data_IF_675215904482
#
_entry.id   IF_675215904482
#
_cell.length_a   1.000
_cell.length_b   1.000
_cell.length_c   1.000
_cell.angle_alpha   90.00
_cell.angle_beta   90.00
_cell.angle_gamma   90.00
#
_symmetry.space_group_name_H-M   'P 1'
#
loop_
_entity.id
_entity.type
_entity.pdbx_description
1 polymer ?
#
# COMPACT_ATOMS: atom_id res chain seq x y z
N UNK A 1 27.62 42.70 -11.13
CA UNK A 1 26.76 41.56 -12.00
C UNK A 1 26.58 41.08 -10.25
N UNK A 2 25.16 41.40 -9.90
CA UNK A 2 24.15 40.89 -8.13
C UNK A 2 24.66 39.27 -8.10
N UNK A 3 25.11 39.34 -7.04
CA UNK A 3 25.27 37.43 -6.38
C UNK A 3 23.99 38.13 -5.81
N UNK A 4 23.17 36.64 -5.61
CA UNK A 4 21.64 36.33 -5.07
C UNK A 4 22.22 36.09 -3.62
N UNK A 5 21.65 36.82 -3.10
CA UNK A 5 21.60 36.99 -1.79
C UNK A 5 20.66 35.73 -1.20
N UNK A 6 20.97 34.66 -0.63
CA UNK A 6 20.57 33.53 -0.13
C UNK A 6 20.00 34.09 1.06
N UNK A 7 19.45 34.86 1.73
CA UNK A 7 19.20 35.38 3.21
C UNK A 7 18.55 33.91 3.42
N UNK A 8 19.09 33.23 4.27
CA UNK A 8 18.12 32.11 5.05
C UNK A 8 17.15 32.99 6.01
N UNK A 9 16.17 32.66 5.01
CA UNK A 9 14.65 32.79 5.63
C UNK A 9 14.49 32.61 7.06
N UNK A 10 15.65 33.38 8.21
CA UNK A 10 14.71 33.04 9.75
C UNK A 10 13.52 33.67 9.57
N UNK A 11 12.68 33.64 9.16
CA UNK A 11 10.93 33.75 9.70
C UNK A 11 10.62 32.74 10.78
N UNK A 12 10.96 33.81 11.72
CA UNK A 12 10.33 33.48 12.65
C UNK A 12 8.79 33.22 12.45
N UNK A 13 8.43 32.11 13.04
CA UNK A 13 6.73 32.17 12.53
C UNK A 13 6.18 33.37 13.36
N UNK A 14 5.73 33.87 12.32
CA UNK A 14 4.77 35.19 12.63
C UNK A 14 3.21 34.73 13.30
N UNK A 15 2.88 33.90 13.75
CA UNK A 15 1.69 32.89 13.88
C UNK A 15 2.13 32.66 15.01
N UNK A 16 1.54 32.50 16.11
CA UNK A 16 2.00 31.70 17.58
C UNK A 16 1.35 30.69 17.04
N UNK A 17 -0.04 30.16 16.44
CA UNK A 17 -0.01 28.93 16.37
C UNK A 17 0.67 28.06 15.52
N UNK A 18 1.88 28.44 14.39
CA UNK A 18 2.30 27.93 14.10
C UNK A 18 3.45 27.36 15.17
N UNK A 19 4.02 28.29 15.55
CA UNK A 19 4.97 27.57 17.14
C UNK A 19 4.33 26.48 17.86
N UNK A 20 3.28 26.50 17.98
CA UNK A 20 2.59 25.31 18.98
C UNK A 20 2.97 24.34 18.19
N UNK A 21 2.20 24.30 16.70
CA UNK A 21 2.23 23.08 15.80
C UNK A 21 3.67 22.48 15.70
N UNK A 22 4.79 23.40 16.01
CA UNK A 22 6.20 22.68 15.54
C UNK A 22 6.50 21.81 16.37
N UNK A 23 7.29 20.48 15.96
CA UNK A 23 8.20 20.08 16.91
C UNK A 23 9.33 21.05 17.31
N UNK A 24 9.82 20.80 18.73
CA UNK A 24 11.00 20.80 19.24
C UNK A 24 12.44 21.55 18.46
N UNK A 25 12.50 22.47 18.20
CA UNK A 25 13.83 22.42 16.91
C UNK A 25 14.00 22.11 15.90
N UNK A 26 12.25 21.84 15.25
CA UNK A 26 12.45 22.35 13.63
C UNK A 26 11.02 22.84 13.34
N UNK A 27 9.87 22.58 12.30
CA UNK A 27 9.54 23.40 11.28
C UNK A 27 7.81 22.58 11.95
N UNK A 28 6.78 23.11 11.60
CA UNK A 28 5.64 22.55 11.34
C UNK A 28 6.15 20.73 10.75
N UNK A 29 5.81 20.33 11.09
CA UNK A 29 5.63 18.41 10.93
C UNK A 29 5.13 18.32 9.32
N UNK A 30 4.03 18.72 9.03
CA UNK A 30 3.62 19.21 7.44
C UNK A 30 4.36 20.16 6.64
N UNK A 31 5.01 20.74 6.99
CA UNK A 31 6.00 21.32 5.98
C UNK A 31 7.68 21.25 5.92
N UNK A 32 8.09 20.58 6.90
CA UNK A 32 9.12 20.37 7.49
C UNK A 32 9.63 18.84 6.76
N UNK A 33 10.53 18.61 5.76
CA UNK A 33 10.41 17.12 5.58
C UNK A 33 11.25 16.25 6.23
N UNK A 34 12.10 17.34 7.18
CA UNK A 34 13.34 16.78 8.04
C UNK A 34 12.25 15.47 8.90
N UNK A 35 13.56 13.98 9.07
CA UNK A 35 12.17 13.02 9.87
C UNK A 35 12.47 13.29 10.86
N UNK A 36 13.64 14.41 11.62
CA UNK A 36 12.89 14.32 12.96
C UNK A 36 11.82 15.58 13.30
N UNK A 37 11.32 16.12 12.22
CA UNK A 37 10.49 17.17 12.23
C UNK A 37 8.63 16.36 12.33
N UNK A 38 8.79 14.88 12.27
CA UNK A 38 7.73 13.70 12.07
C UNK A 38 7.83 13.61 12.89
N UNK A 39 6.09 13.32 13.75
CA UNK A 39 5.98 12.88 14.78
C UNK A 39 5.58 10.79 14.40
N UNK A 40 5.82 10.38 15.11
CA UNK A 40 6.17 9.15 14.77
C UNK A 40 4.20 8.55 15.44
N UNK A 41 3.71 7.63 14.29
CA UNK A 41 2.53 7.31 14.99
C UNK A 41 3.32 5.91 16.35
N UNK A 42 1.55 6.06 17.26
CA UNK A 42 1.97 5.38 18.25
C UNK A 42 1.97 3.34 17.56
N UNK A 43 3.05 2.07 18.03
CA UNK A 43 2.92 1.28 17.26
C UNK A 43 1.37 0.68 17.38
N UNK A 44 0.56 0.80 18.16
CA UNK A 44 -0.78 0.56 17.64
C UNK A 44 -2.07 0.98 16.48
N UNK A 45 -1.03 2.56 15.93
CA UNK A 45 -1.70 3.10 15.43
C UNK A 45 -1.20 2.77 13.74
N UNK A 46 0.19 2.54 14.22
CA UNK A 46 1.40 1.65 13.45
C UNK A 46 0.90 0.87 12.50
N UNK A 47 0.55 -0.22 13.25
CA UNK A 47 -0.09 -1.49 12.64
C UNK A 47 -1.61 -1.36 12.11
N UNK A 48 -2.40 -0.56 12.92
CA UNK A 48 -3.66 -0.81 12.09
C UNK A 48 -3.99 0.31 10.83
N UNK A 49 -3.03 1.51 10.74
CA UNK A 49 -2.47 1.93 9.21
C UNK A 49 -2.05 1.42 8.40
N UNK A 50 -0.96 0.66 8.59
CA UNK A 50 -0.04 -0.60 7.72
C UNK A 50 -1.35 -1.53 7.41
N UNK A 51 -2.15 -1.80 8.52
CA UNK A 51 -3.03 -3.16 7.55
C UNK A 51 -3.69 -2.48 7.05
N UNK A 52 -4.82 -1.22 6.74
CA UNK A 52 -5.53 -0.46 6.19
C UNK A 52 -4.90 -0.30 4.87
N UNK A 53 -3.41 0.01 4.87
CA UNK A 53 -2.82 0.51 3.53
C UNK A 53 -2.46 -1.11 2.64
N UNK A 54 -2.58 -1.70 3.82
CA UNK A 54 -2.86 -3.29 2.77
C UNK A 54 -3.69 -4.35 2.07
N UNK A 55 -4.89 -4.03 3.12
CA UNK A 55 -6.18 -3.62 2.65
C UNK A 55 -6.49 -3.40 1.54
N UNK A 56 -6.40 -1.97 1.64
CA UNK A 56 -6.71 -1.30 0.29
C UNK A 56 -5.77 -1.22 -0.82
N UNK A 57 -4.93 -1.26 -0.71
CA UNK A 57 -3.42 -2.03 -1.70
C UNK A 57 -4.02 -2.96 -2.24
N UNK A 58 -4.38 -4.31 -1.54
CA UNK A 58 -5.14 -5.25 -1.82
C UNK A 58 -6.35 -5.46 -3.20
N UNK A 59 -7.26 -4.54 -2.46
CA UNK A 59 -8.16 -4.31 -3.08
C UNK A 59 -7.83 -3.66 -4.94
N UNK A 60 -6.96 -2.66 -4.92
CA UNK A 60 -7.14 -1.85 -5.81
C UNK A 60 -6.43 -2.89 -7.07
N UNK A 61 -4.85 -3.62 -6.13
CA UNK A 61 -4.28 -4.13 -6.85
C UNK A 61 -4.62 -5.49 -7.49
N UNK A 62 -5.52 -6.58 -6.72
CA UNK A 62 -6.45 -7.80 -7.26
C UNK A 62 -7.56 -7.35 -7.96
N UNK A 63 -8.30 -6.03 -8.21
CA UNK A 63 -9.15 -5.64 -8.35
C UNK A 63 -8.98 -5.41 -9.96
N UNK A 64 -7.73 -4.71 -10.54
CA UNK A 64 -6.89 -4.49 -11.60
C UNK A 64 -6.36 -5.69 -12.35
N UNK A 65 -5.90 -6.32 -11.23
CA UNK A 65 -5.23 -8.03 -11.60
C UNK A 65 -6.52 -8.78 -12.37
N UNK A 66 -7.49 -8.76 -11.48
CA UNK A 66 -8.66 -9.78 -12.16
C UNK A 66 -9.50 -9.28 -13.44
N UNK A 67 -9.69 -7.34 -13.44
CA UNK A 67 -10.26 -7.08 -14.33
C UNK A 67 -9.33 -7.22 -15.31
N UNK A 68 -8.00 -7.37 -15.84
CA UNK A 68 -7.29 -7.39 -16.90
C UNK A 68 -7.38 -8.94 -17.79
N UNK A 69 -7.14 -9.95 -16.34
CA UNK A 69 -7.70 -11.60 -16.64
C UNK A 69 -8.84 -11.67 -17.39
N UNK A 70 -9.81 -10.88 -16.63
CA UNK A 70 -11.53 -10.85 -16.89
C UNK A 70 -11.71 -10.23 -18.73
N UNK A 71 -10.73 -9.33 -19.14
CA UNK A 71 -10.36 -8.89 -20.15
C UNK A 71 -10.61 -9.68 -21.19
N UNK A 72 -8.77 -10.13 -20.53
CA UNK A 72 -8.29 -10.97 -21.91
C UNK A 72 -9.65 -12.36 -22.42
N UNK A 73 -10.10 -12.89 -20.97
CA UNK A 73 -11.54 -14.37 -21.34
C UNK A 73 -12.72 -13.61 -21.57
N UNK A 74 -13.16 -12.64 -21.68
CA UNK A 74 -15.01 -12.84 -21.62
C UNK A 74 -14.53 -10.71 -22.07
N UNK A 75 -13.55 -9.97 -22.21
CA UNK A 75 -13.89 -8.64 -22.69
C UNK A 75 -14.28 -7.62 -21.67
N UNK A 76 -15.18 -6.81 -21.96
CA UNK A 76 -15.79 -5.97 -21.48
C UNK A 76 -16.62 -6.24 -20.36
N UNK A 77 -17.03 -6.96 -20.53
CA UNK A 77 -18.00 -7.65 -19.37
C UNK A 77 -17.35 -8.67 -18.14
N UNK A 78 -15.84 -8.82 -19.07
CA UNK A 78 -15.36 -9.92 -17.72
C UNK A 78 -14.54 -8.78 -17.10
N UNK A 79 -14.19 -7.90 -17.61
CA UNK A 79 -13.22 -6.46 -16.77
C UNK A 79 -14.33 -6.26 -15.38
N UNK A 80 -15.84 -6.19 -15.62
CA UNK A 80 -16.51 -6.05 -14.44
C UNK A 80 -16.62 -7.35 -13.23
N UNK A 81 -16.78 -8.22 -13.77
CA UNK A 81 -17.34 -9.59 -12.80
C UNK A 81 -15.20 -9.89 -12.47
N UNK A 82 -14.04 -10.07 -13.07
CA UNK A 82 -13.26 -9.82 -12.98
C UNK A 82 -12.92 -9.55 -11.71
N UNK A 83 -13.12 -7.42 -11.61
CA UNK A 83 -12.21 -6.74 -10.95
C UNK A 83 -12.89 -7.18 -9.89
N UNK A 84 -14.11 -7.27 -9.71
CA UNK A 84 -15.00 -7.56 -8.21
C UNK A 84 -14.11 -8.59 -8.15
N UNK A 85 -14.22 -9.93 -7.96
CA UNK A 85 -13.94 -10.90 -7.74
C UNK A 85 -11.73 -10.99 -7.32
N UNK A 86 -11.21 -10.46 -8.34
CA UNK A 86 -9.86 -9.70 -7.93
C UNK A 86 -9.71 -9.27 -6.44
N UNK A 87 -10.68 -7.80 -6.63
CA UNK A 87 -11.14 -7.14 -5.40
C UNK A 87 -11.45 -7.82 -4.30
N UNK A 88 -12.00 -9.04 -4.35
CA UNK A 88 -12.43 -9.59 -2.79
C UNK A 88 -11.11 -10.42 -2.51
N UNK A 89 -10.46 -11.17 -3.78
CA UNK A 89 -9.35 -12.13 -3.20
C UNK A 89 -8.09 -11.23 -2.79
N UNK A 90 -8.00 -10.14 -3.36
CA UNK A 90 -6.89 -9.05 -3.14
C UNK A 90 -7.11 -8.32 -2.06
N UNK A 91 -8.29 -7.72 -1.36
CA UNK A 91 -8.53 -7.98 0.13
C UNK A 91 -8.22 -8.75 1.09
N UNK A 92 -8.28 -9.99 0.75
CA UNK A 92 -7.75 -11.29 1.93
C UNK A 92 -6.33 -11.71 1.73
N UNK A 93 -5.78 -11.49 0.26
CA UNK A 93 -4.43 -11.81 0.21
C UNK A 93 -3.43 -10.25 0.74
N UNK A 94 -3.92 -9.37 0.48
CA UNK A 94 -3.88 -8.17 1.32
C UNK A 94 -3.64 -7.80 2.59
N UNK A 95 -4.37 -8.41 3.43
CA UNK A 95 -4.49 -8.33 4.77
C UNK A 95 -3.67 -9.73 5.54
N UNK A 96 -3.41 -10.50 4.27
CA UNK A 96 -2.50 -11.98 4.73
C UNK A 96 -1.29 -11.75 4.45
N UNK A 97 -0.57 -11.16 3.39
CA UNK A 97 0.65 -10.62 2.66
C UNK A 97 1.15 -9.80 4.19
N UNK A 98 0.89 -8.56 4.84
CA UNK A 98 1.18 -8.19 5.93
C UNK A 98 1.97 -8.17 7.21
N UNK A 99 0.89 -9.97 7.69
CA UNK A 99 2.15 -10.55 8.51
C UNK A 99 3.03 -11.41 8.03
N UNK A 100 3.07 -11.13 6.83
CA UNK A 100 4.61 -11.58 6.33
C UNK A 100 5.47 -10.72 5.56
N UNK A 101 5.14 -9.57 5.62
CA UNK A 101 5.92 -8.22 5.94
C UNK A 101 6.56 -7.71 7.11
N UNK A 102 7.09 -8.70 8.03
CA UNK A 102 8.18 -8.68 8.54
C UNK A 102 9.61 -8.62 8.08
N UNK A 103 10.69 -7.61 7.89
CA UNK A 103 11.62 -7.77 7.84
C UNK A 103 12.24 -8.93 7.57
N UNK A 104 12.11 -10.14 8.09
CA UNK A 104 12.45 -11.24 7.32
C UNK A 104 11.30 -11.99 6.72
N UNK A 105 11.21 -12.18 5.83
CA UNK A 105 10.86 -13.03 4.76
C UNK A 105 9.84 -12.38 4.05
N UNK A 106 10.61 -12.29 2.93
CA UNK A 106 9.65 -12.51 0.95
C UNK A 106 9.89 -13.15 0.38
N UNK A 107 8.45 -13.60 0.65
CA UNK A 107 7.76 -14.31 -0.43
C UNK A 107 7.91 -14.17 -1.80
N UNK A 108 8.08 -15.03 -2.32
CA UNK A 108 8.11 -14.54 -3.69
C UNK A 108 6.67 -14.93 -4.95
N UNK A 109 6.39 -14.24 -5.94
CA UNK A 109 5.33 -15.14 -6.66
C UNK A 109 5.48 -16.48 -7.67
N UNK A 110 4.99 -17.28 -6.41
CA UNK A 110 4.71 -19.03 -7.29
C UNK A 110 3.58 -19.69 -6.54
N UNK A 111 3.01 -19.05 -5.59
CA UNK A 111 1.81 -19.47 -5.11
C UNK A 111 0.53 -19.44 -6.44
N UNK A 112 0.55 -19.40 -7.25
CA UNK A 112 -0.55 -19.33 -8.54
C UNK A 112 -1.01 -20.59 -9.19
N UNK A 113 -0.15 -21.60 -9.30
CA UNK A 113 -0.28 -22.83 -9.63
C UNK A 113 -0.27 -24.06 -9.00
N UNK A 114 -1.81 -24.28 -8.14
CA UNK A 114 -1.91 -25.45 -7.78
C UNK A 114 -3.58 -25.48 -7.33
N UNK A 115 -4.39 -25.03 -8.42
CA UNK A 115 -5.70 -25.39 -8.69
C UNK A 115 -6.15 -25.94 -10.18
N UNK A 116 -5.43 -26.22 -11.12
CA UNK A 116 -5.65 -26.43 -12.21
C UNK A 116 -5.58 -28.15 -12.63
N UNK A 117 -5.02 -28.86 -11.71
CA UNK A 117 -4.59 -29.97 -12.32
C UNK A 117 -5.31 -31.10 -11.25
N UNK A 118 -6.58 -31.46 -11.04
CA UNK A 118 -6.71 -32.78 -10.35
C UNK A 118 -8.33 -33.19 -10.82
N UNK A 119 -8.74 -32.63 -12.14
CA UNK A 119 -10.12 -33.41 -13.07
C UNK A 119 -9.44 -33.80 -13.73
N UNK A 120 -9.01 -34.85 -14.00
CA UNK A 120 -9.12 -36.18 -14.84
C UNK A 120 -7.74 -37.42 -14.88
N UNK A 121 -7.89 -38.04 -13.84
CA UNK A 121 -7.47 -39.15 -13.71
C UNK A 121 -7.92 -40.38 -13.37
N UNK A 122 -8.92 -41.58 -13.45
CA UNK A 122 -9.41 -42.21 -12.34
C UNK A 122 -10.39 -42.99 -13.14
N UNK A 123 -10.50 -43.49 -13.85
CA UNK A 123 -11.41 -44.74 -14.91
C UNK A 123 -10.58 -46.17 -14.10
N UNK A 124 -10.92 -47.03 -13.43
CA UNK A 124 -10.23 -48.67 -13.10
C UNK A 124 -10.35 -49.40 -14.26
N UNK A 125 -9.11 -50.12 -14.57
CA UNK A 125 -9.42 -51.01 -15.42
C UNK A 125 -9.64 -51.91 -14.95
N UNK A 126 -10.56 -52.96 -15.74
CA UNK A 126 -10.95 -54.39 -15.55
C UNK A 126 -9.69 -55.55 -16.09
#
# INVERSE_FOLDING_TARGET
>A
MNSPIIQPVSLKPVDPDLVEQAVPGHGVPSQDPSPAAQVALDPKEAERESKSVLVGGGLVAGSAAGAAVGAAVAGPVGVLVGGALGAAVGVIGGAGAGKLVNPEGTASADDVDKNAENTHRGVPPR
#
